data_IF_239908454360
#
_entry.id   IF_239908454360
#
_cell.length_a   1.000
_cell.length_b   1.000
_cell.length_c   1.000
_cell.angle_alpha   90.00
_cell.angle_beta   90.00
_cell.angle_gamma   90.00
#
_symmetry.space_group_name_H-M   'P 1'
#
loop_
_entity.id
_entity.type
_entity.pdbx_description
1 polymer ?
#
# COMPACT_ATOMS: atom_id res chain seq x y z
N UNK A 1 9.64 -22.61 -2.49
CA UNK A 1 9.57 -20.81 -2.01
C UNK A 1 8.80 -20.17 -2.30
N UNK A 2 7.47 -19.33 -1.55
CA UNK A 2 6.60 -18.41 -2.26
C UNK A 2 6.86 -17.43 -1.86
N UNK A 3 6.62 -16.46 -2.18
CA UNK A 3 6.75 -14.84 -1.32
C UNK A 3 6.20 -13.99 -2.26
N UNK A 4 5.72 -13.17 -1.50
CA UNK A 4 4.95 -12.01 -2.20
C UNK A 4 5.86 -10.95 -2.46
N UNK A 5 5.90 -9.48 -3.68
CA UNK A 5 6.78 -8.36 -3.70
C UNK A 5 6.04 -7.68 -3.91
N UNK A 6 6.01 -6.54 -3.40
CA UNK A 6 5.30 -5.11 -3.60
C UNK A 6 6.27 -3.55 -3.31
N UNK A 7 5.74 -2.88 -4.13
CA UNK A 7 6.97 -2.04 -4.25
C UNK A 7 5.75 -0.48 -4.01
N UNK A 8 6.71 0.73 -3.61
CA UNK A 8 6.17 1.87 -4.28
C UNK A 8 5.01 2.52 -3.72
N UNK A 9 5.13 2.06 -2.58
CA UNK A 9 3.46 2.32 -1.81
C UNK A 9 3.14 3.76 -2.10
N UNK A 10 4.16 4.37 -1.72
CA UNK A 10 3.98 6.23 -1.25
C UNK A 10 2.88 6.86 -0.67
N UNK A 11 2.90 5.52 0.90
CA UNK A 11 2.20 6.21 2.20
C UNK A 11 2.21 7.37 2.33
N UNK A 12 1.40 8.12 2.49
CA UNK A 12 1.42 10.18 3.29
C UNK A 12 1.27 11.12 1.90
N UNK A 13 1.88 10.70 0.41
CA UNK A 13 1.78 11.21 -0.60
C UNK A 13 0.10 12.30 -0.79
N UNK A 14 0.86 13.42 -0.62
CA UNK A 14 -0.30 14.35 -0.91
C UNK A 14 -0.25 15.28 -2.63
N UNK A 15 -1.52 15.05 -2.89
CA UNK A 15 -1.25 15.42 -4.47
C UNK A 15 -2.01 16.91 -4.46
N UNK A 16 -1.06 18.14 -4.58
CA UNK A 16 -1.01 19.59 -5.05
C UNK A 16 -2.29 19.67 -5.61
N UNK A 17 -2.95 19.36 -6.31
CA UNK A 17 -4.08 19.60 -7.68
C UNK A 17 -5.19 18.93 -7.19
N UNK A 18 -5.29 18.25 -5.96
CA UNK A 18 -6.70 17.82 -5.23
C UNK A 18 -6.68 18.59 -3.70
N UNK A 19 -8.07 19.06 -3.40
CA UNK A 19 -8.55 19.80 -2.50
C UNK A 19 -7.98 18.57 -0.88
N UNK A 20 -7.89 19.44 -0.08
CA UNK A 20 -7.57 18.39 1.29
C UNK A 20 -8.23 17.41 1.69
N UNK A 21 -9.89 17.41 1.11
CA UNK A 21 -10.81 16.50 1.55
C UNK A 21 -10.46 15.67 0.66
N UNK A 22 -9.90 15.32 -0.89
CA UNK A 22 -9.93 14.50 -1.85
C UNK A 22 -8.21 13.48 -1.64
N UNK A 23 -7.34 14.61 -0.82
CA UNK A 23 -6.10 14.03 -0.49
C UNK A 23 -6.38 12.79 0.65
N UNK A 24 -6.93 13.46 1.84
CA UNK A 24 -7.45 12.26 2.91
C UNK A 24 -8.54 11.09 2.65
N UNK A 25 -8.98 11.25 1.59
CA UNK A 25 -9.98 10.36 0.86
C UNK A 25 -8.80 9.27 -0.13
N UNK A 26 -8.13 9.69 -0.73
CA UNK A 26 -7.07 8.86 -1.55
C UNK A 26 -5.83 8.30 -0.61
N UNK A 27 -5.62 9.12 0.89
CA UNK A 27 -4.93 8.24 1.99
C UNK A 27 -5.60 7.35 2.64
N UNK A 28 -6.77 7.13 2.86
CA UNK A 28 -7.74 6.25 3.54
C UNK A 28 -7.89 5.02 2.19
N UNK A 29 -7.79 5.31 0.90
CA UNK A 29 -7.92 4.14 0.44
C UNK A 29 -6.21 3.12 0.13
N UNK A 30 -5.20 4.36 0.16
CA UNK A 30 -4.05 3.67 0.23
C UNK A 30 -3.74 2.89 1.23
N UNK A 31 -4.27 3.17 2.26
CA UNK A 31 -4.22 1.93 3.38
C UNK A 31 -5.23 0.93 3.28
N UNK A 32 -6.31 0.67 2.29
CA UNK A 32 -6.96 0.00 2.09
C UNK A 32 -6.39 -0.90 1.51
N UNK A 33 -5.89 -0.52 -0.04
CA UNK A 33 -4.99 -1.22 -0.26
C UNK A 33 -3.92 -2.09 0.40
N UNK A 34 -3.58 -1.64 0.97
CA UNK A 34 -2.61 -2.23 2.10
C UNK A 34 -3.05 -3.80 2.81
N UNK A 35 -5.10 -3.56 3.14
CA UNK A 35 -5.29 -4.74 3.76
C UNK A 35 -5.66 -5.26 2.95
N UNK A 36 -6.00 -4.77 1.80
CA UNK A 36 -6.14 -6.02 0.77
C UNK A 36 -5.13 -6.85 -0.13
N UNK A 37 -3.93 -6.31 0.84
CA UNK A 37 -2.74 -7.08 0.29
C UNK A 37 -2.24 -8.24 1.20
N UNK A 38 -2.52 -7.65 2.41
CA UNK A 38 -2.54 -8.34 3.72
C UNK A 38 -3.71 -9.44 3.49
N UNK A 39 -4.70 -9.74 3.29
CA UNK A 39 -6.21 -10.30 3.36
C UNK A 39 -5.17 -11.44 2.42
N UNK A 40 -4.34 -10.80 1.06
CA UNK A 40 -4.08 -11.74 0.36
C UNK A 40 -2.79 -12.68 0.76
N UNK A 41 -2.22 -11.97 1.64
CA UNK A 41 -0.87 -12.44 2.22
C UNK A 41 -1.43 -13.84 2.95
N UNK A 42 -2.12 -13.71 3.79
CA UNK A 42 -2.86 -14.64 5.05
C UNK A 42 -3.55 -15.95 3.67
N UNK A 43 -3.85 -15.68 2.99
CA UNK A 43 -4.87 -16.68 2.08
C UNK A 43 -3.41 -17.50 1.65
N UNK A 44 -2.69 -16.87 1.08
CA UNK A 44 -1.62 -17.51 0.38
C UNK A 44 -0.72 -18.57 0.93
N UNK A 45 -0.30 -17.63 2.25
CA UNK A 45 0.50 -18.19 3.18
C UNK A 45 1.96 -18.33 2.58
N UNK A 46 2.35 -17.39 2.53
CA UNK A 46 3.75 -16.88 1.66
C UNK A 46 4.76 -17.14 2.88
N UNK A 47 5.94 -17.90 1.99
CA UNK A 47 7.06 -17.82 3.52
C UNK A 47 7.85 -16.83 3.82
N UNK A 48 7.67 -15.35 2.71
CA UNK A 48 7.96 -14.17 2.97
C UNK A 48 7.38 -12.89 2.12
N UNK A 49 6.92 -11.38 2.38
CA UNK A 49 6.77 -10.39 2.08
C UNK A 49 7.98 -9.84 1.68
N UNK A 50 8.41 -9.42 0.45
CA UNK A 50 9.26 -8.20 0.33
C UNK A 50 8.77 -7.28 -0.27
N UNK A 51 8.91 -5.88 0.70
CA UNK A 51 7.94 -4.94 0.34
C UNK A 51 9.87 -3.85 0.33
N UNK A 52 9.72 -3.44 -1.07
CA UNK A 52 10.87 -2.65 -1.75
C UNK A 52 10.24 -1.39 -2.02
N UNK A 53 10.87 0.25 -2.79
CA UNK A 53 10.86 1.07 -3.30
C UNK A 53 10.83 1.97 -2.20
N UNK A 54 10.03 2.90 -2.86
CA UNK A 54 9.17 4.19 -1.67
C UNK A 54 8.05 4.04 -1.28
N UNK A 55 8.35 3.25 -0.07
CA UNK A 55 7.36 2.64 0.96
C UNK A 55 6.13 4.30 1.40
N UNK A 56 6.94 5.42 1.54
CA UNK A 56 6.37 6.41 2.06
C UNK A 56 6.85 7.73 1.36
N UNK A 57 5.88 8.62 1.48
CA UNK A 57 6.14 10.04 0.91
C UNK A 57 6.54 11.03 2.12
#
# INVERSE_FOLDING_TARGET
>A
MRFIHTADWHLGRQFNQFSKKTNQELEYEMWGNIDVLMDKAESYNPDFILVVGDVFD
#
